data_IF_426136019730
#
_entry.id   IF_426136019730
#
_cell.length_a   1.000
_cell.length_b   1.000
_cell.length_c   1.000
_cell.angle_alpha   90.00
_cell.angle_beta   90.00
_cell.angle_gamma   90.00
#
_symmetry.space_group_name_H-M   'P 1'
#
loop_
_entity.id
_entity.type
_entity.pdbx_description
1 polymer ?
#
# COMPACT_ATOMS: atom_id res chain seq x y z
N UNK A 1 6.84 5.81 19.86
CA UNK A 1 6.06 4.60 19.70
C UNK A 1 4.60 5.94 18.00
N UNK A 2 5.56 4.90 16.97
CA UNK A 2 4.43 5.91 15.54
C UNK A 2 3.74 5.34 14.90
N UNK A 3 2.08 5.74 15.19
CA UNK A 3 1.37 4.96 14.83
C UNK A 3 2.05 4.96 13.27
N UNK A 4 1.56 4.04 12.36
CA UNK A 4 1.68 4.75 10.78
C UNK A 4 0.20 4.76 10.47
N UNK A 5 0.21 6.07 10.08
CA UNK A 5 -1.30 6.29 9.89
C UNK A 5 -1.64 5.67 8.63
N UNK A 6 -2.80 4.78 8.70
CA UNK A 6 -3.49 4.20 7.98
C UNK A 6 -4.71 5.70 7.10
N UNK A 7 -4.68 5.14 5.69
CA UNK A 7 -5.33 6.05 4.95
C UNK A 7 -6.81 4.92 4.13
N UNK A 8 -7.66 5.14 3.87
CA UNK A 8 -8.69 4.57 3.16
C UNK A 8 -8.82 4.62 1.72
N UNK A 9 -8.15 4.47 0.94
CA UNK A 9 -8.07 5.23 -0.30
C UNK A 9 -9.70 4.28 -1.26
N UNK A 10 -10.20 5.13 -2.04
CA UNK A 10 -11.04 5.02 -3.47
C UNK A 10 -11.02 5.31 -4.86
N UNK A 11 -10.52 4.09 -5.48
CA UNK A 11 -10.24 4.35 -7.06
C UNK A 11 -11.17 3.75 -7.46
N UNK A 12 -11.38 5.01 -8.64
CA UNK A 12 -12.27 5.03 -9.56
C UNK A 12 -12.48 4.92 -11.02
N UNK A 13 -12.51 4.42 -12.05
CA UNK A 13 -12.53 4.78 -13.27
C UNK A 13 -13.48 4.91 -13.65
N UNK A 14 -14.03 5.97 -14.77
CA UNK A 14 -14.59 6.30 -15.70
C UNK A 14 -14.66 6.31 -17.66
N UNK A 15 -15.54 6.06 -17.99
CA UNK A 15 -15.77 5.60 -19.34
C UNK A 15 -17.02 6.66 -20.11
N UNK A 16 -17.33 7.28 -20.61
CA UNK A 16 -18.44 7.56 -21.37
C UNK A 16 -18.56 7.43 -23.02
N UNK A 17 -17.65 6.79 -23.76
CA UNK A 17 -17.36 7.02 -24.96
C UNK A 17 -17.29 5.28 -25.59
N UNK A 18 -17.58 4.06 -25.30
CA UNK A 18 -17.25 3.12 -25.84
C UNK A 18 -18.42 2.17 -25.91
N UNK A 19 -18.63 1.51 -27.02
CA UNK A 19 -19.72 -0.08 -27.24
C UNK A 19 -19.74 -0.47 -26.04
N UNK A 20 -18.79 -0.99 -25.23
CA UNK A 20 -18.89 -1.58 -24.16
C UNK A 20 -18.25 -0.94 -22.67
N UNK A 21 -18.63 -0.04 -22.19
CA UNK A 21 -17.64 0.74 -21.33
C UNK A 21 -17.84 -0.05 -19.84
N UNK A 22 -18.77 -0.65 -19.48
CA UNK A 22 -18.42 -2.03 -18.23
C UNK A 22 -17.11 -2.70 -18.42
N UNK A 23 -17.27 -3.36 -19.18
CA UNK A 23 -16.27 -4.62 -19.78
C UNK A 23 -15.04 -4.01 -19.64
N UNK A 24 -14.71 -3.03 -20.24
CA UNK A 24 -13.12 -2.20 -19.87
C UNK A 24 -13.19 -1.54 -18.81
N UNK A 25 -14.27 -1.07 -18.76
CA UNK A 25 -13.19 -0.58 -17.38
C UNK A 25 -13.62 -1.32 -16.31
N UNK A 26 -14.16 -2.54 -15.89
CA UNK A 26 -14.00 -3.74 -15.16
C UNK A 26 -12.11 -4.73 -15.45
N UNK A 27 -12.23 -4.53 -16.59
CA UNK A 27 -11.11 -5.08 -16.81
C UNK A 27 -9.65 -4.06 -16.55
N UNK A 28 -9.82 -2.86 -16.36
CA UNK A 28 -8.69 -1.78 -16.34
C UNK A 28 -9.04 -2.00 -14.28
N UNK A 29 -9.69 -2.16 -14.21
CA UNK A 29 -10.05 -2.23 -12.57
C UNK A 29 -9.67 -3.12 -11.88
N UNK A 30 -9.68 -4.21 -12.93
CA UNK A 30 -8.67 -5.83 -12.17
C UNK A 30 -7.52 -5.67 -12.71
N UNK A 31 -6.75 -4.95 -13.80
CA UNK A 31 -5.44 -4.89 -13.65
C UNK A 31 -4.61 -4.40 -12.67
N UNK A 32 -5.56 -2.86 -12.49
CA UNK A 32 -5.01 -2.02 -11.58
C UNK A 32 -5.27 -2.38 -10.15
N UNK A 33 -6.15 -2.91 -9.52
CA UNK A 33 -6.05 -3.79 -8.67
C UNK A 33 -4.56 -5.02 -8.28
N UNK A 34 -4.50 -5.90 -9.58
CA UNK A 34 -3.55 -6.94 -9.84
C UNK A 34 -2.45 -6.60 -9.56
N UNK A 35 -2.17 -5.33 -10.85
CA UNK A 35 -1.12 -4.18 -10.01
C UNK A 35 -0.74 -4.24 -8.41
N UNK A 36 -1.42 -3.64 -8.29
CA UNK A 36 -1.19 -2.99 -6.38
C UNK A 36 -1.11 -4.30 -5.26
N UNK A 37 -1.66 -5.13 -5.75
CA UNK A 37 -1.53 -6.66 -4.68
C UNK A 37 -0.04 -7.30 -5.38
N UNK A 38 0.25 -7.88 -6.64
CA UNK A 38 0.83 -8.19 -6.50
C UNK A 38 2.63 -7.67 -7.46
N UNK A 39 2.46 -7.39 -8.94
CA UNK A 39 3.54 -6.68 -9.86
C UNK A 39 4.01 -5.52 -8.97
N UNK A 40 3.27 -4.67 -8.92
CA UNK A 40 3.64 -3.51 -8.02
C UNK A 40 4.17 -3.46 -6.59
N UNK A 41 3.38 -4.33 -5.80
CA UNK A 41 3.97 -4.35 -4.23
C UNK A 41 5.39 -3.92 -3.79
N UNK A 42 6.27 -4.80 -4.91
CA UNK A 42 7.79 -4.23 -4.18
C UNK A 42 8.63 -2.59 -4.56
N UNK A 43 7.21 -2.10 -5.52
CA UNK A 43 7.68 -0.48 -5.65
C UNK A 43 7.20 0.41 -4.88
N UNK A 44 6.25 -0.18 -4.30
CA UNK A 44 5.27 0.47 -3.35
C UNK A 44 5.95 0.10 -1.83
N UNK A 45 6.49 -0.71 -2.10
CA UNK A 45 7.03 -1.03 -0.67
C UNK A 45 8.39 -0.14 -0.39
N UNK A 46 9.55 -0.07 -1.55
CA UNK A 46 10.44 0.67 -1.66
C UNK A 46 10.11 2.26 -1.25
N UNK A 47 8.69 2.51 -1.67
CA UNK A 47 8.77 4.45 -1.01
C UNK A 47 8.27 4.44 0.47
N UNK A 48 8.42 2.96 1.32
CA UNK A 48 8.07 2.77 2.00
C UNK A 48 6.01 2.43 2.88
N UNK A 49 5.56 2.10 1.56
CA UNK A 49 4.03 2.61 1.78
C UNK A 49 3.45 0.88 1.18
N UNK A 50 2.53 0.09 2.35
CA UNK A 50 2.04 -0.72 1.90
C UNK A 50 0.91 -1.16 1.58
N UNK A 51 0.29 -1.55 0.64
CA UNK A 51 -1.30 -1.59 0.53
C UNK A 51 -1.48 -2.74 0.83
N UNK A 52 -3.06 -2.70 1.42
CA UNK A 52 -3.94 -4.32 1.98
C UNK A 52 -5.39 -4.05 1.81
N UNK A 53 -5.71 -4.67 2.02
CA UNK A 53 -7.48 -4.56 2.21
C UNK A 53 -8.03 -4.45 0.70
N UNK A 54 -7.95 -4.89 0.06
CA UNK A 54 -8.73 -4.49 -1.24
C UNK A 54 -9.94 -4.98 -1.04
N UNK A 55 -11.72 -4.06 -1.80
CA UNK A 55 -12.70 -4.61 -1.23
C UNK A 55 -12.62 -5.50 -2.81
N UNK A 56 -13.99 -6.11 -3.15
CA UNK A 56 -14.47 -6.49 -4.20
C UNK A 56 -14.51 -5.18 -5.33
N UNK A 57 -14.66 -5.26 -6.78
CA UNK A 57 -14.55 -4.64 -7.98
C UNK A 57 -16.23 -4.05 -8.08
N UNK A 58 -16.64 -2.69 -7.67
CA UNK A 58 -18.13 -2.43 -7.29
C UNK A 58 -18.21 -1.43 -8.61
N UNK A 59 -19.69 -1.58 -9.20
CA UNK A 59 -20.16 -0.80 -10.30
C UNK A 59 -20.46 0.44 -9.52
N UNK A 60 -20.41 1.19 -9.57
CA UNK A 60 -20.74 2.86 -9.28
C UNK A 60 -21.30 3.82 -10.41
N UNK A 61 -21.68 3.25 -11.21
CA UNK A 61 -22.47 4.05 -12.21
C UNK A 61 -23.84 5.04 -12.13
N UNK A 62 -23.55 5.98 -12.19
CA UNK A 62 -24.80 6.81 -11.74
C UNK A 62 -25.58 7.83 -13.46
N UNK A 63 -26.85 7.28 -13.30
CA UNK A 63 -27.77 7.98 -14.54
C UNK A 63 -28.00 9.36 -14.24
N UNK A 64 -26.64 10.33 -14.84
CA UNK A 64 -27.31 11.75 -14.79
C UNK A 64 -28.13 11.94 -16.15
N UNK A 65 -29.46 12.21 -15.54
CA UNK A 65 -30.73 12.98 -16.32
C UNK A 65 -30.77 12.12 -17.39
N UNK A 66 -30.06 12.46 -18.90
CA UNK A 66 -30.12 11.79 -20.02
C UNK A 66 -29.20 10.60 -20.45
N UNK A 67 -28.02 11.02 -19.55
CA UNK A 67 -26.73 10.12 -19.74
C UNK A 67 -26.26 8.96 -18.95
N UNK A 68 -25.64 8.14 -19.02
CA UNK A 68 -25.10 7.07 -18.04
C UNK A 68 -23.68 7.64 -18.11
N UNK A 69 -23.05 7.65 -16.57
CA UNK A 69 -21.82 7.80 -16.29
C UNK A 69 -21.55 6.81 -15.80
N UNK A 70 -20.40 5.51 -16.58
CA UNK A 70 -20.00 4.36 -16.16
C UNK A 70 -19.24 4.69 -15.23
N UNK A 71 -18.82 4.35 -14.44
CA UNK A 71 -17.98 4.19 -13.09
C UNK A 71 -17.87 2.65 -12.59
N UNK A 72 -16.51 2.32 -12.64
CA UNK A 72 -16.30 1.18 -11.81
C UNK A 72 -15.31 1.54 -10.74
N UNK A 73 -15.05 0.69 -9.49
CA UNK A 73 -13.70 1.42 -8.56
C UNK A 73 -13.84 0.30 -7.75
N UNK A 74 -12.87 0.00 -6.86
CA UNK A 74 -12.15 -0.46 -5.37
C UNK A 74 -11.73 0.37 -4.32
N UNK A 75 -12.12 0.07 -2.89
CA UNK A 75 -11.42 0.59 -2.58
C UNK A 75 -10.24 0.07 -1.88
N UNK A 76 -9.49 0.34 -1.17
CA UNK A 76 -8.24 -0.50 -0.35
C UNK A 76 -7.68 0.63 0.85
N UNK A 77 -6.58 0.26 1.70
CA UNK A 77 -5.77 0.89 2.71
C UNK A 77 -4.61 0.76 2.33
N UNK A 78 -4.29 1.72 2.47
CA UNK A 78 -2.66 2.38 2.67
C UNK A 78 -1.79 2.42 3.84
N UNK A 79 -0.95 1.51 4.30
CA UNK A 79 -0.42 2.52 5.63
C UNK A 79 1.54 2.66 5.16
N UNK A 80 1.34 4.14 5.68
CA UNK A 80 2.79 4.06 5.84
C UNK A 80 3.97 3.38 6.68
N UNK A 81 5.29 2.75 6.51
CA UNK A 81 6.03 1.97 7.40
C UNK A 81 7.56 2.95 7.04
N UNK A 82 8.30 2.84 8.24
CA UNK A 82 9.28 3.61 7.61
C UNK A 82 10.13 2.13 8.87
N UNK A 83 11.20 2.12 8.40
CA UNK A 83 12.57 1.14 8.63
C UNK A 83 13.25 1.87 9.52
N UNK A 84 13.50 1.96 10.53
CA UNK A 84 14.74 2.58 11.46
C UNK A 84 15.37 1.02 11.31
N UNK A 85 16.87 1.74 11.16
CA UNK A 85 18.06 0.85 10.57
C UNK A 85 19.01 1.72 12.03
N UNK A 86 18.17 0.54 13.19
CA UNK A 86 19.10 0.62 14.45
C UNK A 86 20.46 -0.16 14.05
N UNK A 87 21.60 1.21 13.93
CA UNK A 87 22.76 0.81 14.13
C UNK A 87 22.87 0.33 15.68
N UNK A 88 23.24 -1.22 16.12
CA UNK A 88 23.90 -1.56 17.76
C UNK A 88 25.21 -1.77 17.36
N UNK A 89 25.94 -1.33 18.19
CA UNK A 89 26.87 -1.35 18.08
C UNK A 89 27.70 -2.49 18.17
N UNK A 90 28.32 -3.56 17.67
CA UNK A 90 29.04 -4.85 18.09
C UNK A 90 29.64 -5.34 18.98
N UNK A 91 30.35 -4.31 19.58
CA UNK A 91 31.01 -4.86 20.93
C UNK A 91 30.46 -3.94 22.01
N UNK A 92 29.71 -4.63 23.15
CA UNK A 92 29.36 -3.77 24.28
C UNK A 92 30.63 -3.36 25.03
N UNK A 93 30.99 -2.29 24.71
CA UNK A 93 32.29 -1.91 25.38
C UNK A 93 32.12 -1.89 26.93
N UNK A 94 31.30 -1.74 27.60
CA UNK A 94 30.64 -1.66 29.25
C UNK A 94 30.66 -2.95 29.73
N UNK A 95 30.25 -4.17 28.79
CA UNK A 95 30.23 -5.38 29.30
C UNK A 95 31.49 -5.78 29.08
N UNK A 96 31.80 -5.34 28.02
CA UNK A 96 33.70 -5.98 27.79
C UNK A 96 34.49 -5.18 29.08
N UNK A 97 34.65 -4.02 29.48
CA UNK A 97 35.41 -3.56 30.10
C UNK A 97 34.78 -4.22 31.51
N UNK A 98 34.19 -4.52 32.16
CA UNK A 98 33.75 -5.05 33.38
C UNK A 98 33.80 -6.87 33.60
N UNK A 99 33.98 -7.58 32.20
CA UNK A 99 34.40 -9.24 31.99
C UNK A 99 35.83 -8.96 31.86
N UNK A 100 36.51 -7.81 32.16
CA UNK A 100 37.41 -7.78 31.90
C UNK A 100 38.22 -7.75 33.47
N UNK A 101 38.45 -8.87 34.28
CA UNK A 101 38.82 -9.23 35.87
C UNK A 101 39.95 -8.38 35.19
N UNK A 102 40.37 -7.49 35.91
CA UNK A 102 42.03 -6.93 36.18
C UNK A 102 42.81 -7.96 37.06
N UNK A 103 42.70 -9.03 36.25
CA UNK A 103 43.86 -10.02 37.46
C UNK A 103 45.12 -8.75 37.57
N UNK A 104 45.50 -8.42 38.82
CA UNK A 104 46.56 -7.69 39.00
C UNK A 104 46.68 -6.65 40.08
N UNK A 105 46.40 -6.29 41.54
CA UNK A 105 47.78 -6.13 42.28
C UNK A 105 47.43 -6.68 43.49
#
# INVERSE_FOLDING_TARGET
YFIPGEAKISLSFYNANTEKPLDSLYELANKSREWFEIHGKSEVEKIGIVVDDFSSIQDRTTLLDVVYEYQIGFDFRIRGFRKAELVVDAIDLESTFNSIDWENE
#
